data_IF_668378515777
#
_entry.id   IF_668378515777
#
_cell.length_a   1.000
_cell.length_b   1.000
_cell.length_c   1.000
_cell.angle_alpha   90.00
_cell.angle_beta   90.00
_cell.angle_gamma   90.00
#
_symmetry.space_group_name_H-M   'P 1'
#
loop_
_entity.id
_entity.type
_entity.pdbx_description
1 polymer ?
#
# COMPACT_ATOMS: atom_id res chain seq x y z
N UNK A 1 -28.55 -0.15 -13.75
CA UNK A 1 -27.10 -0.35 -13.22
C UNK A 1 -25.94 -0.89 -13.96
N UNK A 2 -25.38 -0.27 -14.28
CA UNK A 2 -24.46 -0.96 -15.55
C UNK A 2 -22.95 -0.64 -14.05
N UNK A 3 -22.87 -2.28 -14.22
CA UNK A 3 -21.66 -2.68 -13.72
C UNK A 3 -20.55 -2.20 -14.44
N UNK A 4 -19.60 -1.59 -13.28
CA UNK A 4 -17.91 -1.05 -13.79
C UNK A 4 -17.07 -1.94 -13.74
N UNK A 5 -17.40 -2.62 -15.31
CA UNK A 5 -16.42 -3.41 -15.48
C UNK A 5 -14.88 -2.78 -15.33
N UNK A 6 -13.71 -3.33 -14.50
CA UNK A 6 -12.35 -3.10 -14.06
C UNK A 6 -11.92 -3.80 -15.20
N UNK A 7 -11.27 -3.34 -15.78
CA UNK A 7 -10.46 -3.89 -16.66
C UNK A 7 -8.81 -4.21 -16.29
N UNK A 8 -8.43 -5.35 -16.91
CA UNK A 8 -7.57 -6.08 -16.07
C UNK A 8 -6.21 -5.45 -16.40
N UNK A 9 -5.36 -4.81 -14.96
CA UNK A 9 -4.31 -4.46 -14.16
C UNK A 9 -3.35 -5.09 -14.96
N UNK A 10 -2.91 -4.71 -16.10
CA UNK A 10 -1.22 -5.20 -16.68
C UNK A 10 0.14 -3.78 -16.43
N UNK A 11 0.76 -4.52 -15.09
CA UNK A 11 1.61 -3.51 -15.08
C UNK A 11 2.34 -3.00 -16.19
N UNK A 12 2.15 -1.50 -16.50
CA UNK A 12 2.75 -0.80 -17.70
C UNK A 12 3.96 -0.48 -17.93
N UNK A 13 4.42 -0.70 -18.98
CA UNK A 13 6.04 -0.82 -18.51
C UNK A 13 6.57 0.44 -18.75
N UNK A 14 5.73 1.53 -18.37
CA UNK A 14 6.28 2.77 -17.66
C UNK A 14 6.30 2.81 -16.71
N UNK A 15 6.06 1.53 -15.65
CA UNK A 15 5.81 1.80 -14.19
C UNK A 15 6.73 2.36 -13.34
N UNK A 16 6.43 3.74 -12.59
CA UNK A 16 7.70 4.34 -12.11
C UNK A 16 7.54 3.67 -10.51
N UNK A 17 8.78 2.73 -10.45
CA UNK A 17 9.00 2.33 -9.20
C UNK A 17 9.83 3.76 -8.37
N UNK A 18 9.45 3.42 -7.47
CA UNK A 18 9.95 4.29 -6.11
C UNK A 18 10.74 3.48 -4.92
N UNK A 19 12.01 3.55 -5.12
CA UNK A 19 13.16 3.12 -4.34
C UNK A 19 13.02 3.90 -3.19
N UNK A 20 12.48 4.17 -2.29
CA UNK A 20 12.48 4.52 -1.38
C UNK A 20 14.12 4.58 -0.84
N UNK A 21 14.12 5.72 -0.84
CA UNK A 21 15.97 5.97 0.34
C UNK A 21 15.88 6.13 1.70
N UNK A 22 14.85 5.83 2.08
CA UNK A 22 14.32 6.04 3.48
C UNK A 22 13.26 5.47 4.24
N UNK A 23 12.35 4.30 4.88
CA UNK A 23 10.98 3.92 5.27
C UNK A 23 11.46 4.45 6.76
N UNK A 24 10.95 5.03 7.25
CA UNK A 24 10.54 5.34 8.45
C UNK A 24 8.86 5.67 9.51
N UNK A 25 8.38 4.57 10.64
CA UNK A 25 7.35 4.80 11.41
C UNK A 25 7.94 6.16 12.26
N UNK A 26 6.52 7.19 12.61
CA UNK A 26 7.01 8.02 13.81
C UNK A 26 5.67 8.57 14.62
N UNK A 27 5.97 8.47 15.80
CA UNK A 27 5.15 8.97 16.85
C UNK A 27 5.57 10.76 16.87
N UNK A 28 4.21 11.29 16.10
CA UNK A 28 4.21 13.03 16.06
C UNK A 28 3.71 13.45 17.19
N UNK A 29 3.24 12.83 18.29
CA UNK A 29 2.35 13.43 19.43
C UNK A 29 1.58 12.86 20.02
N UNK A 30 0.78 13.71 20.68
CA UNK A 30 -0.82 13.62 21.31
C UNK A 30 -1.56 15.05 20.81
N UNK A 31 -2.18 15.03 20.63
CA UNK A 31 -3.16 16.85 20.83
C UNK A 31 -5.36 16.01 20.59
N UNK A 32 -5.85 16.68 20.97
CA UNK A 32 -7.14 16.61 21.19
C UNK A 32 -7.65 15.38 21.67
N UNK A 33 -6.97 14.76 22.54
CA UNK A 33 -7.22 13.14 23.18
C UNK A 33 -6.71 11.99 21.93
N UNK A 34 -6.06 12.38 20.74
CA UNK A 34 -5.61 11.74 19.99
C UNK A 34 -4.33 11.05 19.50
N UNK A 35 -3.49 9.82 19.73
CA UNK A 35 -1.98 10.27 19.13
C UNK A 35 -2.00 10.14 17.75
N UNK A 36 -0.93 10.98 17.28
CA UNK A 36 -0.68 11.17 16.08
C UNK A 36 0.56 10.18 15.39
N UNK A 37 0.61 8.85 14.68
CA UNK A 37 1.51 7.89 14.11
C UNK A 37 2.10 8.79 12.32
N UNK A 38 3.17 8.22 12.09
CA UNK A 38 3.30 8.38 10.43
C UNK A 38 4.18 7.90 10.10
N UNK A 39 3.79 7.38 8.86
CA UNK A 39 4.58 6.40 8.13
C UNK A 39 5.39 8.02 6.54
N UNK A 40 6.97 7.96 7.41
CA UNK A 40 7.89 8.40 6.17
C UNK A 40 8.50 7.81 5.47
N UNK A 41 8.66 8.54 4.18
CA UNK A 41 9.04 8.01 2.96
C UNK A 41 9.67 9.22 2.34
N UNK A 42 10.59 8.61 1.65
CA UNK A 42 11.82 9.16 1.56
C UNK A 42 12.79 9.13 0.16
N UNK A 43 12.27 9.86 -1.20
CA UNK A 43 12.60 8.99 -2.40
C UNK A 43 13.50 10.25 -3.23
N UNK A 44 14.58 10.03 -3.84
CA UNK A 44 15.32 11.17 -4.45
C UNK A 44 14.61 11.52 -5.66
N UNK A 45 13.46 10.94 -5.90
CA UNK A 45 12.93 11.12 -7.57
C UNK A 45 12.24 12.38 -6.53
N UNK A 46 11.06 11.75 -5.59
CA UNK A 46 9.98 12.98 -5.68
C UNK A 46 9.86 13.49 -4.05
N UNK A 47 11.00 13.36 -3.44
CA UNK A 47 11.31 13.95 -1.85
C UNK A 47 10.68 12.94 -0.75
N UNK A 48 9.97 14.02 0.44
CA UNK A 48 9.77 13.33 1.49
C UNK A 48 8.72 13.38 1.46
N UNK A 49 7.88 12.19 1.37
CA UNK A 49 6.37 12.14 1.62
C UNK A 49 5.88 11.82 2.87
N UNK A 50 4.99 12.05 3.94
CA UNK A 50 4.58 11.59 5.06
C UNK A 50 2.98 11.66 5.05
N UNK A 51 2.91 9.82 5.68
CA UNK A 51 1.27 9.76 5.77
C UNK A 51 1.06 9.88 7.40
N UNK A 52 -0.05 10.92 7.62
CA UNK A 52 0.13 11.04 9.27
C UNK A 52 -1.44 10.44 9.29
N UNK A 53 -1.60 9.82 10.33
CA UNK A 53 -2.96 8.82 11.20
C UNK A 53 -2.63 9.09 12.53
N UNK A 54 -4.61 8.87 12.51
CA UNK A 54 -4.35 8.68 14.03
C UNK A 54 -4.24 7.24 14.54
N UNK A 55 -4.33 6.64 16.14
CA UNK A 55 -4.29 5.17 16.07
C UNK A 55 -4.70 4.45 15.69
N UNK A 56 -6.43 4.88 15.56
CA UNK A 56 -7.22 4.10 14.89
C UNK A 56 -7.12 3.61 13.38
N UNK A 57 -6.98 4.77 12.71
CA UNK A 57 -6.38 4.82 11.25
C UNK A 57 -5.24 3.56 11.50
N UNK A 58 -4.07 4.18 12.12
CA UNK A 58 -2.87 2.93 11.48
C UNK A 58 -3.23 1.78 11.81
N UNK A 59 -3.96 1.47 12.84
CA UNK A 59 -4.41 -0.33 13.01
C UNK A 59 -4.50 -0.48 12.00
N UNK A 60 -6.09 0.39 11.61
CA UNK A 60 -6.65 -0.62 10.60
C UNK A 60 -5.77 -0.47 9.58
N UNK A 61 -4.76 0.15 9.07
CA UNK A 61 -3.79 -0.18 7.84
C UNK A 61 -3.15 -1.19 8.24
N UNK A 62 -2.19 -1.03 9.33
CA UNK A 62 -1.23 -2.69 9.76
C UNK A 62 -2.28 -3.85 9.46
N UNK A 63 -3.82 -3.53 10.15
CA UNK A 63 -3.92 -5.37 10.15
C UNK A 63 -4.44 -5.38 8.58
N UNK A 64 -4.73 -4.88 7.54
CA UNK A 64 -4.85 -5.07 6.23
C UNK A 64 -4.12 -5.24 5.95
N UNK A 65 -2.67 -4.74 5.52
CA UNK A 65 -1.27 -4.73 5.22
C UNK A 65 -0.72 -6.72 5.77
N UNK A 66 -1.16 -6.77 7.46
CA UNK A 66 -1.29 -8.54 8.24
C UNK A 66 -2.11 -9.22 6.88
N UNK A 67 -3.36 -8.45 7.19
CA UNK A 67 -4.00 -9.88 6.04
C UNK A 67 -3.57 -9.86 4.96
N UNK A 68 -2.83 -9.19 4.59
CA UNK A 68 -2.31 -8.90 2.98
C UNK A 68 -1.09 -10.37 2.92
N UNK A 69 -0.47 -10.27 3.85
CA UNK A 69 0.93 -10.38 3.90
C UNK A 69 0.38 -12.20 4.86
N UNK A 70 -0.13 -12.82 4.92
CA UNK A 70 -1.51 -14.07 5.22
C UNK A 70 -1.84 -14.36 4.04
N UNK A 71 -2.18 -13.46 3.26
CA UNK A 71 -2.68 -14.29 2.05
C UNK A 71 -2.04 -14.21 0.65
N UNK A 72 -0.87 -14.16 0.70
CA UNK A 72 0.46 -13.69 0.15
C UNK A 72 0.02 -14.57 -1.27
N UNK A 73 0.16 -15.93 -1.26
CA UNK A 73 0.11 -16.78 -2.04
C UNK A 73 -1.75 -16.86 -3.25
N UNK A 74 -2.64 -16.61 -2.49
CA UNK A 74 -3.44 -16.10 -2.88
C UNK A 74 -3.92 -14.90 -3.77
N UNK A 75 -3.17 -14.04 -3.41
CA UNK A 75 -2.77 -12.97 -4.12
C UNK A 75 -2.48 -12.93 -5.57
N UNK A 76 -1.36 -13.59 -4.90
CA UNK A 76 0.15 -14.16 -5.83
C UNK A 76 -1.39 -15.10 -7.42
N UNK A 77 -1.82 -15.98 -6.95
CA UNK A 77 -2.89 -17.13 -8.11
C UNK A 77 -3.84 -15.86 -8.26
N UNK A 78 -4.20 -14.84 -7.86
CA UNK A 78 -5.47 -14.32 -8.85
C UNK A 78 -4.66 -12.72 -9.41
N UNK A 79 -3.53 -12.67 -8.77
CA UNK A 79 -2.56 -11.67 -9.65
C UNK A 79 -2.14 -12.52 -11.36
N UNK A 80 -1.66 -13.92 -11.29
CA UNK A 80 -1.51 -14.30 -12.27
C UNK A 80 -2.56 -14.68 -13.31
N UNK A 81 -3.64 -15.42 -12.86
CA UNK A 81 -4.59 -15.87 -12.89
C UNK A 81 -5.37 -14.35 -14.06
N UNK A 82 -5.33 -13.05 -13.55
CA UNK A 82 -5.57 -11.88 -14.07
C UNK A 82 -4.51 -11.94 -14.98
N UNK A 83 -3.25 -12.11 -15.11
CA UNK A 83 -2.25 -11.71 -16.12
C UNK A 83 -2.53 -12.82 -17.28
N UNK A 84 -3.28 -13.90 -17.01
CA UNK A 84 -3.41 -14.69 -18.07
C UNK A 84 -1.65 -15.68 -17.75
N UNK A 85 -1.11 -15.79 -16.79
CA UNK A 85 0.03 -16.98 -16.47
C UNK A 85 -0.67 -18.14 -16.51
N UNK A 86 -1.74 -18.51 -15.79
CA UNK A 86 -2.33 -19.82 -15.32
C UNK A 86 -2.68 -20.73 -16.23
N UNK A 87 -2.53 -20.78 -17.75
CA UNK A 87 -2.63 -21.64 -18.59
C UNK A 87 -1.33 -21.96 -19.47
N UNK A 88 -0.51 -22.83 -19.37
CA UNK A 88 0.12 -23.02 -20.25
C UNK A 88 0.94 -24.47 -19.62
#
# INVERSE_FOLDING_TARGET
MTEATMEPFTRPDDEITIIPKDFKFGYLGHSDSEDAISIHVTDARVGSVALVMNAASAHHVAQHLAAMVAGIDQLREEHDRRIGKGDN
#
